data_IF_559411531925
#
_entry.id   IF_559411531925
#
_cell.length_a   1.000
_cell.length_b   1.000
_cell.length_c   1.000
_cell.angle_alpha   90.00
_cell.angle_beta   90.00
_cell.angle_gamma   90.00
#
_symmetry.space_group_name_H-M   'P 1'
#
loop_
_entity.id
_entity.type
_entity.pdbx_description
1 polymer ?
#
# COMPACT_ATOMS: atom_id res chain seq x y z
N UNK A 1 57.30 -30.50 -48.51
CA UNK A 1 56.67 -30.68 -47.62
C UNK A 1 56.12 -29.42 -46.64
N UNK A 2 55.25 -28.89 -47.08
CA UNK A 2 54.71 -27.57 -46.67
C UNK A 2 53.59 -27.69 -46.85
N UNK A 3 52.50 -28.37 -47.01
CA UNK A 3 51.51 -27.99 -47.28
C UNK A 3 50.40 -28.31 -45.75
N UNK A 4 51.23 -29.27 -44.82
CA UNK A 4 50.57 -29.87 -43.82
C UNK A 4 50.22 -29.09 -42.13
N UNK A 5 50.48 -27.93 -42.30
CA UNK A 5 50.94 -27.01 -41.48
C UNK A 5 49.50 -26.04 -41.37
N UNK A 6 49.17 -25.41 -42.59
CA UNK A 6 48.37 -25.00 -42.23
C UNK A 6 46.39 -24.68 -42.43
N UNK A 7 46.44 -26.38 -42.88
CA UNK A 7 45.57 -27.16 -42.53
C UNK A 7 44.96 -27.57 -41.37
N UNK A 8 46.42 -28.01 -40.88
CA UNK A 8 46.15 -28.23 -38.91
C UNK A 8 45.84 -26.62 -37.97
N UNK A 9 45.89 -25.44 -38.72
CA UNK A 9 46.15 -24.25 -37.87
C UNK A 9 44.29 -24.05 -37.68
N UNK A 10 44.14 -24.15 -39.24
CA UNK A 10 42.74 -23.75 -39.96
C UNK A 10 41.67 -24.62 -38.60
N UNK A 11 41.78 -25.77 -38.88
CA UNK A 11 41.15 -26.69 -37.93
C UNK A 11 41.27 -26.32 -36.68
N UNK A 12 42.49 -26.05 -35.88
CA UNK A 12 41.96 -25.40 -35.10
C UNK A 12 41.67 -24.73 -34.37
N UNK A 13 41.66 -23.61 -35.54
CA UNK A 13 40.49 -22.25 -35.40
C UNK A 13 39.14 -22.35 -35.82
N UNK A 14 38.61 -23.77 -36.03
CA UNK A 14 37.29 -23.91 -36.29
C UNK A 14 37.04 -24.61 -35.04
N UNK A 15 37.71 -24.75 -34.14
CA UNK A 15 37.31 -25.69 -33.13
C UNK A 15 37.06 -24.72 -32.00
N UNK A 16 38.33 -23.66 -32.00
CA UNK A 16 38.34 -22.75 -31.01
C UNK A 16 37.03 -22.04 -30.51
N UNK A 17 36.33 -21.66 -32.25
CA UNK A 17 35.24 -20.90 -32.67
C UNK A 17 33.99 -21.46 -32.12
N UNK A 18 34.20 -23.00 -32.77
CA UNK A 18 33.28 -23.54 -31.86
C UNK A 18 33.15 -23.81 -30.78
N UNK A 19 33.58 -23.77 -30.00
CA UNK A 19 34.05 -23.75 -28.41
C UNK A 19 33.21 -22.51 -27.91
N UNK A 20 33.83 -21.45 -28.29
CA UNK A 20 33.54 -19.60 -28.24
C UNK A 20 32.19 -19.55 -28.26
N UNK A 21 31.53 -20.46 -29.42
CA UNK A 21 30.24 -19.82 -29.45
C UNK A 21 28.97 -20.76 -29.05
N UNK A 22 29.62 -21.97 -28.69
CA UNK A 22 29.23 -22.80 -27.28
C UNK A 22 28.85 -22.15 -26.22
N UNK A 23 29.73 -21.90 -25.49
CA UNK A 23 29.92 -21.26 -24.35
C UNK A 23 29.01 -19.49 -24.39
N UNK A 24 29.22 -19.13 -25.26
CA UNK A 24 28.27 -17.68 -25.53
C UNK A 24 26.91 -18.28 -25.60
N UNK A 25 26.43 -19.00 -26.70
CA UNK A 25 24.98 -19.95 -26.33
C UNK A 25 24.56 -20.27 -25.17
N UNK A 26 25.25 -20.73 -24.37
CA UNK A 26 25.16 -21.06 -23.07
C UNK A 26 24.87 -19.76 -22.11
N UNK A 27 25.41 -19.25 -22.37
CA UNK A 27 25.41 -17.79 -21.30
C UNK A 27 24.08 -17.25 -21.69
N UNK A 28 23.93 -16.99 -23.16
CA UNK A 28 22.64 -16.35 -23.43
C UNK A 28 21.35 -16.97 -22.62
N UNK A 29 21.08 -18.27 -22.88
CA UNK A 29 20.33 -19.18 -22.39
C UNK A 29 19.65 -19.25 -21.21
N UNK A 30 21.41 -19.12 -19.94
CA UNK A 30 21.48 -18.60 -18.70
C UNK A 30 20.88 -17.73 -19.01
N UNK A 31 21.07 -16.57 -19.07
CA UNK A 31 20.70 -15.18 -18.86
C UNK A 31 19.31 -14.71 -19.37
N UNK A 32 18.60 -15.20 -20.32
CA UNK A 32 16.87 -15.66 -20.83
C UNK A 32 16.28 -16.27 -19.66
N UNK A 33 16.77 -17.23 -18.89
CA UNK A 33 16.05 -18.36 -17.72
C UNK A 33 16.06 -17.51 -16.62
N UNK A 34 16.99 -16.75 -16.35
CA UNK A 34 17.14 -15.62 -15.09
C UNK A 34 16.14 -14.24 -15.26
N UNK A 35 15.50 -13.98 -16.33
CA UNK A 35 14.53 -13.37 -16.58
C UNK A 35 13.18 -13.28 -16.12
N UNK A 36 12.89 -14.75 -15.91
CA UNK A 36 11.77 -15.36 -15.61
C UNK A 36 11.11 -15.23 -13.88
N UNK A 37 12.20 -14.79 -13.40
CA UNK A 37 11.63 -15.05 -12.07
C UNK A 37 10.92 -13.59 -11.84
N UNK A 38 9.88 -13.17 -12.43
CA UNK A 38 8.54 -12.59 -11.98
C UNK A 38 8.44 -12.73 -10.94
N UNK A 39 9.50 -12.50 -9.50
CA UNK A 39 8.87 -12.59 -8.29
C UNK A 39 7.30 -11.09 -8.40
N UNK A 40 6.65 -12.15 -8.74
CA UNK A 40 5.16 -11.50 -8.18
C UNK A 40 5.59 -11.03 -6.91
N UNK A 41 5.92 -9.79 -6.30
CA UNK A 41 5.77 -8.81 -5.42
C UNK A 41 3.83 -8.98 -5.68
N UNK A 42 3.65 -9.47 -4.28
CA UNK A 42 1.80 -9.23 -4.61
C UNK A 42 1.47 -7.71 -4.49
N UNK A 43 1.06 -7.39 -5.18
CA UNK A 43 0.30 -5.82 -4.93
C UNK A 43 -0.10 -5.43 -3.86
N UNK A 44 -0.24 -4.73 -2.77
CA UNK A 44 -0.36 -4.40 -1.84
C UNK A 44 -1.76 -3.93 -2.23
N UNK A 45 -3.00 -4.99 -1.62
CA UNK A 45 -4.16 -4.42 -2.05
C UNK A 45 -4.39 -2.57 -1.57
N UNK A 46 -4.98 -2.05 -2.35
CA UNK A 46 -5.37 -0.77 -1.83
C UNK A 46 -6.74 -0.35 -2.19
N UNK A 47 -7.46 0.38 -1.84
CA UNK A 47 -8.82 0.38 -1.25
C UNK A 47 -9.39 1.50 -2.81
N UNK A 48 -10.85 0.73 -2.69
CA UNK A 48 -11.28 0.57 -4.43
C UNK A 48 -11.74 2.01 -4.28
N UNK A 49 -11.70 2.42 -5.73
CA UNK A 49 -12.23 3.76 -5.72
C UNK A 49 -12.90 3.90 -7.08
N UNK A 50 -13.70 4.70 -7.49
CA UNK A 50 -13.77 5.17 -9.34
C UNK A 50 -13.43 6.43 -9.35
N UNK A 51 -13.10 7.06 -10.30
CA UNK A 51 -12.53 8.54 -10.53
C UNK A 51 -13.88 8.77 -11.77
N UNK A 52 -14.47 9.87 -10.82
CA UNK A 52 -15.73 10.83 -11.36
C UNK A 52 -15.22 12.02 -11.97
N UNK A 53 -14.05 12.52 -11.58
CA UNK A 53 -13.54 13.57 -12.32
C UNK A 53 -12.04 13.90 -12.02
N UNK A 54 -11.00 14.27 -12.92
CA UNK A 54 -9.78 14.21 -12.81
C UNK A 54 -9.01 15.11 -13.39
N UNK A 55 -8.06 16.41 -13.19
CA UNK A 55 -7.59 17.20 -13.49
C UNK A 55 -6.16 17.27 -12.70
N UNK A 56 -5.03 17.09 -13.63
CA UNK A 56 -4.27 17.09 -13.25
C UNK A 56 -3.43 15.67 -11.64
N UNK A 57 -3.24 16.66 -10.76
CA UNK A 57 -2.44 15.64 -9.85
C UNK A 57 -4.60 15.40 -8.74
N UNK A 58 -5.26 16.27 -9.13
CA UNK A 58 -6.39 16.13 -8.75
C UNK A 58 -7.76 15.49 -9.27
N UNK A 59 -8.56 14.59 -8.54
CA UNK A 59 -9.38 13.83 -8.51
C UNK A 59 -11.21 14.11 -7.54
N UNK A 60 -11.66 13.28 -8.41
CA UNK A 60 -12.82 13.23 -7.27
C UNK A 60 -13.62 11.97 -7.55
N UNK A 61 -13.49 11.21 -6.79
CA UNK A 61 -13.65 9.69 -6.15
C UNK A 61 -14.60 9.38 -5.26
N UNK A 62 -15.60 8.79 -5.84
CA UNK A 62 -16.38 7.35 -5.42
C UNK A 62 -15.92 6.52 -4.46
N UNK A 63 -15.22 6.30 -3.36
CA UNK A 63 -14.56 5.12 -2.80
C UNK A 63 -15.57 3.72 -2.41
N UNK A 64 -15.66 2.99 -2.60
CA UNK A 64 -16.22 1.77 -1.96
C UNK A 64 -16.14 1.42 -0.51
N UNK A 65 -17.38 0.66 0.37
CA UNK A 65 -17.66 0.52 1.33
C UNK A 65 -16.22 -0.18 1.72
N UNK A 66 -15.73 -0.78 2.92
CA UNK A 66 -14.81 -1.17 3.25
C UNK A 66 -14.57 -0.93 4.66
N UNK A 67 -14.04 -2.06 5.54
CA UNK A 67 -13.23 -2.62 6.89
C UNK A 67 -11.76 -1.50 7.08
N UNK A 68 -12.16 -0.52 8.56
CA UNK A 68 -11.22 -0.48 8.96
C UNK A 68 -10.53 -0.67 10.29
N UNK A 69 -9.46 -0.67 10.49
CA UNK A 69 -9.04 -0.74 12.38
C UNK A 69 -8.15 0.19 12.35
N UNK A 70 -8.64 0.81 13.42
CA UNK A 70 -8.53 2.57 13.77
C UNK A 70 -8.03 2.57 15.17
N UNK A 71 -7.15 3.52 15.61
CA UNK A 71 -6.66 3.87 17.06
C UNK A 71 -6.85 5.54 16.85
N UNK A 72 -6.77 5.65 18.28
CA UNK A 72 -6.92 7.27 18.94
C UNK A 72 -5.26 7.39 19.44
N UNK A 73 -4.60 8.37 19.33
CA UNK A 73 -3.10 8.92 19.86
C UNK A 73 -3.76 10.33 19.53
N UNK A 74 -2.72 10.74 20.82
CA UNK A 74 -2.74 12.06 20.79
C UNK A 74 -1.21 12.47 20.98
N UNK A 75 -0.76 13.56 20.52
CA UNK A 75 0.90 14.16 20.23
C UNK A 75 0.57 14.79 19.23
N UNK A 76 1.77 15.45 18.46
CA UNK A 76 1.96 16.07 17.28
C UNK A 76 2.10 15.40 15.87
N UNK A 77 1.79 16.10 15.20
CA UNK A 77 1.45 14.97 13.48
C UNK A 77 2.21 13.95 12.91
N UNK A 78 3.51 14.52 13.08
CA UNK A 78 4.60 13.32 12.74
C UNK A 78 4.56 12.54 13.60
N UNK A 79 4.64 12.84 14.85
CA UNK A 79 4.79 11.36 15.96
C UNK A 79 3.49 10.49 16.04
N UNK A 80 2.64 10.93 16.03
CA UNK A 80 1.00 9.99 16.68
C UNK A 80 0.94 9.22 15.03
N UNK A 81 1.68 9.46 14.06
CA UNK A 81 1.27 8.59 12.91
C UNK A 81 2.16 7.22 12.95
N UNK A 82 3.26 7.50 13.81
CA UNK A 82 4.62 6.86 13.59
C UNK A 82 4.39 5.77 15.04
N UNK A 83 3.10 6.10 16.15
CA UNK A 83 2.67 4.94 17.04
C UNK A 83 1.62 4.73 16.69
N UNK A 84 0.47 5.33 15.96
CA UNK A 84 -0.53 4.33 15.69
C UNK A 84 -0.46 3.33 14.61
N UNK A 85 0.83 3.75 13.68
CA UNK A 85 1.19 2.33 12.56
C UNK A 85 1.74 1.72 13.59
N UNK A 86 2.70 1.55 14.49
CA UNK A 86 3.08 0.72 15.41
C UNK A 86 2.28 -0.10 15.88
N UNK A 87 1.04 0.23 16.41
CA UNK A 87 0.04 -0.34 17.33
C UNK A 87 -0.93 -1.09 16.10
N UNK A 88 -1.27 -0.38 15.33
CA UNK A 88 -1.98 -1.16 13.81
C UNK A 88 -1.57 -2.39 13.33
N UNK A 89 0.18 -2.16 12.92
CA UNK A 89 0.92 -3.21 12.69
C UNK A 89 0.98 -4.32 13.36
N UNK A 90 1.47 -3.88 14.65
CA UNK A 90 0.79 -5.00 16.20
C UNK A 90 -0.30 -6.44 15.46
N UNK A 91 -1.16 -5.45 15.35
CA UNK A 91 -2.38 -6.18 15.74
C UNK A 91 -2.38 -7.22 13.93
N UNK A 92 -2.16 -6.45 13.15
CA UNK A 92 -2.39 -7.66 11.71
C UNK A 92 -1.07 -8.40 11.79
N UNK A 93 0.06 -8.15 12.29
CA UNK A 93 1.20 -9.22 12.63
C UNK A 93 0.89 -9.90 13.70
N UNK A 94 -0.38 -10.50 13.87
CA UNK A 94 -0.96 -11.72 14.72
C UNK A 94 -1.17 -11.48 16.39
N UNK A 95 -1.03 -9.88 16.85
CA UNK A 95 -1.31 -9.50 17.78
C UNK A 95 -2.85 -9.54 18.03
N UNK A 96 -3.83 -10.41 17.66
CA UNK A 96 -5.18 -10.92 17.72
C UNK A 96 -5.76 -12.34 18.04
N UNK A 97 -6.82 -12.00 18.00
CA UNK A 97 -7.58 -13.40 18.10
C UNK A 97 -8.14 -13.99 17.29
N UNK A 98 -8.03 -15.05 16.70
CA UNK A 98 -9.00 -15.53 15.67
C UNK A 98 -10.33 -15.55 15.91
N UNK A 99 -11.52 -15.09 15.33
CA UNK A 99 -12.74 -15.60 15.65
C UNK A 99 -13.01 -16.88 15.00
N UNK A 100 -12.76 -18.17 15.62
CA UNK A 100 -13.07 -19.14 15.07
C UNK A 100 -14.42 -19.76 16.04
N UNK A 101 -15.41 -19.79 15.34
CA UNK A 101 -16.62 -20.72 16.35
C UNK A 101 -16.42 -21.94 15.96
N UNK A 102 -15.76 -22.74 17.04
CA UNK A 102 -15.28 -23.85 16.90
C UNK A 102 -16.70 -24.94 18.31
N UNK A 103 -16.97 -25.48 17.26
CA UNK A 103 -17.78 -26.88 17.73
C UNK A 103 -17.46 -27.34 18.97
N UNK A 104 -17.71 -26.51 20.37
CA UNK A 104 -17.11 -27.46 21.47
C UNK A 104 -17.43 -29.22 21.97
N UNK A 105 -16.06 -29.59 21.37
CA UNK A 105 -15.39 -30.78 21.71
C UNK A 105 -14.05 -31.05 21.60
N UNK A 106 -13.57 -30.31 23.20
CA UNK A 106 -12.14 -30.85 23.90
C UNK A 106 -11.76 -29.59 24.28
N UNK A 107 -11.00 -29.97 25.79
CA UNK A 107 -10.80 -28.66 26.55
C UNK A 107 -9.50 -27.95 26.10
N UNK A 108 -8.95 -26.72 25.72
CA UNK A 108 -8.11 -25.76 25.52
C UNK A 108 -7.54 -25.58 24.17
N UNK A 109 -8.66 -24.18 24.06
CA UNK A 109 -8.40 -23.34 23.09
C UNK A 109 -7.08 -22.58 23.15
N UNK A 110 -5.80 -22.95 22.66
CA UNK A 110 -4.92 -22.13 22.51
C UNK A 110 -5.40 -21.14 21.38
N UNK A 111 -5.84 -19.62 21.63
CA UNK A 111 -6.50 -18.90 20.91
C UNK A 111 -5.29 -18.81 19.62
N UNK A 112 -5.94 -19.05 17.82
CA UNK A 112 -4.91 -18.91 17.39
C UNK A 112 -4.90 -17.35 16.76
N UNK A 113 -3.65 -17.02 16.57
CA UNK A 113 -3.09 -15.52 15.98
C UNK A 113 -3.27 -15.96 14.41
N UNK A 114 -4.16 -14.56 13.64
CA UNK A 114 -3.61 -14.83 12.23
C UNK A 114 -2.95 -13.62 11.74
N UNK A 115 -2.23 -13.86 11.32
CA UNK A 115 -1.56 -12.83 10.08
C UNK A 115 -2.57 -12.23 9.19
N UNK A 116 -2.92 -10.45 8.94
CA UNK A 116 -3.58 -10.14 8.28
C UNK A 116 -2.51 -9.44 7.28
N UNK A 117 -2.83 -9.56 5.84
CA UNK A 117 -2.40 -8.72 4.68
C UNK A 117 -1.97 -6.91 5.13
N UNK A 118 -0.87 -6.66 5.04
CA UNK A 118 -0.98 -5.12 4.79
C UNK A 118 -1.89 -4.65 3.31
N UNK A 119 -2.56 -3.55 3.87
CA UNK A 119 -2.82 -2.80 2.58
C UNK A 119 -2.48 -1.18 2.59
N UNK A 120 -2.65 -0.52 1.98
CA UNK A 120 -2.72 0.62 1.46
C UNK A 120 -4.29 1.70 1.18
N UNK A 121 -4.55 2.63 1.40
CA UNK A 121 -3.45 3.74 2.35
C UNK A 121 -3.22 3.58 4.19
N UNK A 122 -2.26 3.51 4.63
CA UNK A 122 -2.63 4.53 6.10
C UNK A 122 -2.96 5.71 6.04
N UNK A 123 -3.81 5.43 6.70
CA UNK A 123 -4.96 7.22 7.17
C UNK A 123 -4.53 7.88 8.24
N UNK A 124 -4.48 9.19 8.06
CA UNK A 124 -4.14 9.86 9.28
C UNK A 124 -5.61 11.09 9.41
N UNK A 125 -5.82 11.30 10.49
CA UNK A 125 -7.00 12.29 10.29
C UNK A 125 -6.78 12.63 11.53
N UNK A 126 -7.50 14.24 12.06
CA UNK A 126 -8.05 14.94 13.10
C UNK A 126 -9.12 14.94 13.27
N UNK A 127 -9.43 13.89 14.62
CA UNK A 127 -10.85 14.30 15.49
C UNK A 127 -10.47 14.53 17.50
N UNK A 128 -11.60 15.68 17.08
CA UNK A 128 -11.47 16.27 18.52
C UNK A 128 -10.11 16.52 19.18
N UNK A 129 -9.30 17.43 18.27
CA UNK A 129 -8.18 17.42 18.64
C UNK A 129 -6.45 16.46 18.87
N UNK A 130 -7.22 14.69 18.90
CA UNK A 130 -6.27 14.19 18.62
C UNK A 130 -6.32 13.51 16.86
N UNK A 131 -5.50 12.69 17.07
CA UNK A 131 -5.58 11.85 15.75
C UNK A 131 -5.68 10.20 15.30
N UNK A 132 -6.95 10.39 14.68
CA UNK A 132 -7.36 9.02 14.56
C UNK A 132 -5.98 8.27 13.04
N UNK A 133 -5.44 7.31 13.76
CA UNK A 133 -4.87 6.66 12.67
C UNK A 133 -5.64 5.16 12.26
N UNK A 134 -5.56 5.01 10.71
CA UNK A 134 -6.42 3.74 10.27
C UNK A 134 -5.71 2.90 9.49
N UNK A 135 -5.94 1.72 9.04
CA UNK A 135 -5.80 0.46 8.07
C UNK A 135 -6.62 0.58 7.44
N UNK A 136 -6.85 0.23 6.22
CA UNK A 136 -7.91 -0.31 5.75
C UNK A 136 -7.94 -1.95 5.68
N UNK A 137 -8.51 -2.37 5.72
CA UNK A 137 -8.66 -4.08 6.08
C UNK A 137 -8.51 -5.00 4.46
N UNK A 138 -8.38 -6.08 4.53
CA UNK A 138 -8.38 -6.84 3.19
C UNK A 138 -9.97 -6.57 2.72
N UNK A 139 -9.99 -6.95 1.75
CA UNK A 139 -11.39 -7.03 1.23
C UNK A 139 -12.08 -8.23 1.70
N UNK A 140 -11.49 -9.26 1.68
CA UNK A 140 -11.81 -10.77 2.12
C UNK A 140 -12.29 -10.87 3.23
N UNK A 141 -12.33 -9.55 4.60
CA UNK A 141 -12.99 -9.83 5.52
C UNK A 141 -14.04 -9.18 5.82
N UNK A 142 -14.63 -9.80 6.79
CA UNK A 142 -16.03 -8.85 7.29
C UNK A 142 -16.39 -8.97 8.43
N UNK A 143 -16.89 -7.74 9.02
CA UNK A 143 -16.92 -7.99 10.62
C UNK A 143 -16.99 -9.14 11.91
N UNK A 144 -17.91 -10.19 11.33
CA UNK A 144 -17.90 -11.51 11.61
C UNK A 144 -16.45 -12.22 11.32
N UNK A 145 -15.76 -12.27 10.27
CA UNK A 145 -14.57 -13.18 9.75
C UNK A 145 -12.68 -12.16 10.40
N UNK A 146 -13.17 -11.05 10.67
CA UNK A 146 -11.94 -10.01 10.82
C UNK A 146 -11.08 -10.89 12.61
N UNK A 147 -9.82 -11.27 12.23
CA UNK A 147 -9.34 -11.16 13.87
C UNK A 147 -9.77 -9.99 15.21
N UNK A 148 -10.29 -10.67 16.61
CA UNK A 148 -10.36 -9.12 17.78
C UNK A 148 -8.74 -8.64 17.93
N UNK A 149 -8.92 -7.52 17.48
CA UNK A 149 -7.31 -6.37 18.17
C UNK A 149 -7.48 -7.20 19.93
N UNK A 150 -6.04 -7.63 20.05
CA UNK A 150 -5.85 -8.00 21.88
C UNK A 150 -5.69 -6.43 21.83
N UNK A 151 -5.64 -5.53 21.89
CA UNK A 151 -5.28 -4.01 22.68
C UNK A 151 -6.58 -3.55 21.73
N UNK A 152 -6.56 -2.92 23.37
CA UNK A 152 -8.85 -2.23 23.59
C UNK A 152 -8.56 -1.27 22.73
N UNK A 153 -7.51 -0.28 22.57
CA UNK A 153 -7.33 0.98 21.86
C UNK A 153 -7.25 0.74 20.33
N UNK A 154 -7.65 -0.38 19.76
CA UNK A 154 -7.87 -0.54 18.47
C UNK A 154 -9.28 -0.95 17.87
N UNK A 155 -10.09 -0.49 17.61
CA UNK A 155 -11.06 -0.45 17.10
C UNK A 155 -11.63 -0.73 15.36
N UNK A 156 -12.11 -1.84 15.12
CA UNK A 156 -12.92 -2.48 14.14
C UNK A 156 -13.98 -1.73 13.48
N UNK A 157 -14.03 -0.74 12.36
CA UNK A 157 -15.43 -0.35 12.22
C UNK A 157 -16.11 -0.25 10.29
N UNK A 158 -16.96 -0.88 10.13
CA UNK A 158 -17.13 -0.50 8.71
C UNK A 158 -17.33 0.74 8.34
N UNK A 159 -16.54 1.60 7.60
CA UNK A 159 -16.62 2.98 6.52
C UNK A 159 -18.00 2.65 5.43
N UNK A 160 -18.65 3.65 5.23
CA UNK A 160 -19.37 3.35 4.43
C UNK A 160 -18.60 4.09 3.04
N UNK A 161 -19.22 3.80 1.73
CA UNK A 161 -18.58 4.43 0.77
C UNK A 161 -18.84 6.24 0.57
N UNK A 162 -17.97 6.63 0.52
CA UNK A 162 -18.05 7.96 0.62
C UNK A 162 -17.42 8.76 -0.82
N UNK A 163 -17.88 9.64 -1.55
CA UNK A 163 -17.17 10.95 -1.94
C UNK A 163 -16.24 11.53 -1.29
N UNK A 164 -15.19 11.72 -2.36
CA UNK A 164 -14.18 12.51 -1.88
C UNK A 164 -13.40 13.05 -3.00
N UNK A 165 -13.04 14.26 -2.62
CA UNK A 165 -11.67 14.69 -3.37
C UNK A 165 -10.85 14.97 -3.03
N UNK A 166 -9.44 14.26 -3.74
CA UNK A 166 -7.89 14.17 -3.28
C UNK A 166 -7.26 14.80 -4.67
N UNK A 167 -5.78 14.79 -3.65
CA UNK A 167 -4.90 15.31 -4.45
C UNK A 167 -3.39 14.56 -4.17
N UNK A 168 -2.99 13.86 -5.10
CA UNK A 168 -1.99 13.10 -5.59
C UNK A 168 -0.38 13.73 -5.09
N UNK A 169 0.66 13.82 -4.47
CA UNK A 169 2.16 14.38 -4.62
C UNK A 169 3.22 13.41 -3.97
N UNK A 170 4.15 13.94 -4.56
CA UNK A 170 5.39 12.79 -3.61
C UNK A 170 6.25 13.86 -2.76
N UNK A 171 6.52 13.05 -1.50
CA UNK A 171 7.59 14.15 -0.69
C UNK A 171 7.55 14.09 0.59
N UNK A 172 7.96 14.51 1.53
CA UNK A 172 8.39 14.01 2.76
C UNK A 172 6.79 14.37 3.53
N UNK A 173 7.05 13.53 4.66
CA UNK A 173 5.74 13.40 5.35
C UNK A 173 5.57 14.91 6.23
N UNK A 174 5.60 15.75 6.01
CA UNK A 174 5.75 17.04 7.00
C UNK A 174 4.49 17.79 6.75
N UNK A 175 3.99 18.48 7.89
CA UNK A 175 2.92 19.42 8.06
C UNK A 175 2.70 19.90 7.40
N UNK A 176 3.40 21.07 6.87
CA UNK A 176 3.78 21.97 6.10
C UNK A 176 3.64 21.63 5.01
N UNK A 177 4.07 20.70 4.18
CA UNK A 177 3.53 20.13 2.81
C UNK A 177 2.25 19.40 3.22
N UNK A 178 1.88 18.74 3.78
CA UNK A 178 0.78 18.31 4.11
C UNK A 178 -0.54 19.74 4.33
N UNK A 179 -0.30 20.74 4.80
CA UNK A 179 -1.27 21.40 4.60
C UNK A 179 -1.23 22.66 3.14
N UNK A 180 0.12 22.72 2.59
CA UNK A 180 0.07 23.48 1.31
C UNK A 180 -0.67 22.90 0.71
N UNK A 181 -0.85 20.74 0.41
CA UNK A 181 -1.47 20.65 -0.30
C UNK A 181 -3.16 20.34 -0.31
N UNK A 182 -3.72 20.49 0.97
CA UNK A 182 -4.80 20.69 1.75
C UNK A 182 -5.31 21.77 1.27
N UNK A 183 -4.43 23.13 1.25
CA UNK A 183 -5.06 24.22 1.06
C UNK A 183 -5.49 24.43 -1.11
N UNK A 184 -4.54 23.78 -1.64
CA UNK A 184 -4.42 23.72 -3.00
C UNK A 184 -5.95 22.89 -3.28
N UNK A 185 -6.49 21.84 -2.49
CA UNK A 185 -7.35 20.64 -2.73
C UNK A 185 -8.69 21.69 -2.49
N UNK A 186 -8.94 22.22 -1.23
CA UNK A 186 -9.84 23.04 -0.89
C UNK A 186 -9.88 23.92 -2.17
N UNK A 187 -9.17 24.71 -3.00
CA UNK A 187 -9.49 25.96 -3.77
C UNK A 187 -9.68 25.13 -5.02
N UNK A 188 -9.48 23.91 -5.40
CA UNK A 188 -10.00 22.51 -6.43
C UNK A 188 -11.38 22.55 -6.16
N UNK A 189 -11.97 22.23 -4.84
CA UNK A 189 -13.29 22.00 -4.51
C UNK A 189 -14.02 22.97 -4.55
N UNK A 190 -13.86 24.22 -4.40
CA UNK A 190 -14.66 25.42 -4.49
C UNK A 190 -14.84 25.61 -5.85
N UNK A 191 -13.85 25.06 -6.90
CA UNK A 191 -14.25 25.68 -8.18
C UNK A 191 -15.38 24.66 -8.81
N UNK A 192 -15.42 23.48 -8.25
CA UNK A 192 -16.70 22.40 -8.58
C UNK A 192 -17.85 22.65 -7.33
N UNK A 193 -18.91 21.89 -7.77
CA UNK A 193 -19.71 22.10 -7.28
C UNK A 193 -20.48 21.27 -6.07
N UNK A 194 -19.28 20.84 -4.83
CA UNK A 194 -19.09 20.34 -4.51
C UNK A 194 -18.48 21.16 -2.70
N UNK A 195 -19.18 20.31 -1.84
CA UNK A 195 -18.94 21.21 -0.70
C UNK A 195 -17.46 20.13 0.26
N UNK A 196 -16.71 20.51 0.64
CA UNK A 196 -15.84 19.64 1.71
C UNK A 196 -16.64 19.49 3.13
N UNK A 197 -16.75 18.06 3.91
CA UNK A 197 -17.05 17.55 4.99
C UNK A 197 -16.31 17.11 5.48
N UNK A 198 -16.32 17.58 7.19
CA UNK A 198 -15.07 17.01 8.16
C UNK A 198 -14.06 17.66 7.97
N UNK A 199 -12.86 16.74 8.46
CA UNK A 199 -11.25 17.02 8.74
C UNK A 199 -10.55 16.22 6.98
N UNK A 200 -9.71 16.55 6.79
CA UNK A 200 -8.72 16.27 5.71
C UNK A 200 -7.82 14.99 6.18
N UNK A 201 -8.04 14.00 5.74
CA UNK A 201 -7.16 13.06 5.88
C UNK A 201 -6.03 12.67 5.40
N UNK A 202 -4.88 12.33 5.63
CA UNK A 202 -3.64 12.41 4.89
C UNK A 202 -3.31 10.92 4.59
N UNK A 203 -2.99 10.57 3.63
CA UNK A 203 -3.20 8.81 3.36
C UNK A 203 -1.31 8.44 2.38
N UNK A 204 -1.03 7.46 3.40
CA UNK A 204 0.06 7.38 3.23
C UNK A 204 0.33 6.23 2.59
N UNK A 205 1.16 5.86 1.44
CA UNK A 205 0.80 4.36 0.12
C UNK A 205 2.11 3.76 0.41
N UNK A 206 3.23 4.40 1.06
CA UNK A 206 4.96 3.90 1.06
C UNK A 206 5.25 3.98 2.07
N UNK A 207 6.54 2.81 2.41
CA UNK A 207 6.71 2.64 3.35
C UNK A 207 7.58 3.83 3.85
N UNK A 208 8.34 3.77 4.88
CA UNK A 208 9.13 5.29 5.66
C UNK A 208 10.66 5.08 4.48
N UNK A 209 11.32 3.95 4.66
CA UNK A 209 12.36 3.55 3.78
C UNK A 209 12.32 3.64 2.34
N UNK A 210 11.37 4.03 1.54
CA UNK A 210 11.19 4.38 0.11
C UNK A 210 11.69 5.79 -0.12
N UNK A 211 12.44 5.98 -0.60
CA UNK A 211 13.29 7.54 -1.35
C UNK A 211 11.43 8.78 -0.83
N UNK A 212 12.01 9.22 -0.11
CA UNK A 212 10.59 10.50 -0.01
C UNK A 212 10.46 10.59 -1.62
N UNK A 213 11.22 11.67 -2.51
CA UNK A 213 10.77 11.69 -3.91
C UNK A 213 10.17 10.66 -4.67
N UNK A 214 9.82 9.51 -4.24
CA UNK A 214 9.16 8.45 -5.19
C UNK A 214 7.93 7.99 -4.42
N UNK A 215 7.90 8.78 -3.18
CA UNK A 215 6.46 8.00 -2.12
C UNK A 215 5.35 8.93 -2.91
N UNK A 216 4.22 8.30 -3.18
CA UNK A 216 3.09 8.18 -3.32
C UNK A 216 2.34 8.62 -1.90
N UNK A 217 2.18 10.10 -1.93
CA UNK A 217 1.21 10.76 -0.32
C UNK A 217 -0.40 11.32 -1.43
N UNK A 218 -1.19 11.37 -0.49
CA UNK A 218 -2.53 12.14 -1.03
C UNK A 218 -3.08 13.00 0.09
N UNK A 219 -3.70 14.08 -0.24
CA UNK A 219 -4.82 14.45 1.01
C UNK A 219 -6.12 13.92 0.41
N UNK A 220 -6.86 13.77 1.32
CA UNK A 220 -8.29 13.77 0.85
C UNK A 220 -9.59 14.02 2.12
N UNK A 221 -10.03 14.93 1.06
CA UNK A 221 -11.20 15.82 1.87
C UNK A 221 -12.64 14.45 1.50
N UNK A 222 -13.58 14.39 2.72
CA UNK A 222 -14.59 14.25 2.26
C UNK A 222 -15.57 15.15 1.59
N UNK A 223 -16.73 15.06 0.62
CA UNK A 223 -17.36 15.51 -0.11
C UNK A 223 -18.84 15.29 -0.01
N UNK A 224 -19.65 16.35 -0.15
CA UNK A 224 -21.41 16.22 -0.35
C UNK A 224 -21.23 17.52 -1.22
N UNK A 225 -22.45 16.97 -2.18
CA UNK A 225 -23.12 18.21 -3.23
C UNK A 225 -23.39 19.37 -2.69
N UNK A 226 -23.31 20.22 -3.29
CA UNK A 226 -23.44 21.42 -2.88
C UNK A 226 -25.04 21.53 -2.81
N UNK A 227 -25.77 21.76 -2.02
CA UNK A 227 -27.36 22.16 -1.27
C UNK A 227 -27.71 21.02 -1.48
N UNK A 228 -27.50 19.53 -0.87
CA UNK A 228 -27.77 18.75 -0.14
C UNK A 228 -27.89 18.90 1.23
#
# INVERSE_FOLDING_TARGET
MHINTAEHESRRMVEIMARICKRLAAMVIFGLGALFIVDRAEAIEELRYTVLIKEDDFEIRQYEPCLVAETIVEGDFSEVGNEGFRRLFRFISAENRRKQSIPMTAPVSQEASERIEMTAPVQQQKEAGRWRISFVMPSGYTLETIPQPIDERIQIKEVPGKLVAAVRYSGTWSRKRYEEKKALLEGFIRRKDFTGVGEAIFARYDPPFKPWFLRRNEILIPLQPKGS
#
